data_IF_281967710711
#
_entry.id   IF_281967710711
#
_cell.length_a   1.000
_cell.length_b   1.000
_cell.length_c   1.000
_cell.angle_alpha   90.00
_cell.angle_beta   90.00
_cell.angle_gamma   90.00
#
_symmetry.space_group_name_H-M   'P 1'
#
loop_
_entity.id
_entity.type
_entity.pdbx_description
1 polymer ?
#
# COMPACT_ATOMS: atom_id res chain seq x y z
N UNK A 1 29.09 -21.39 -14.86
CA UNK A 1 27.66 -21.93 -13.90
C UNK A 1 27.04 -21.29 -12.49
N UNK A 2 25.84 -20.92 -13.00
CA UNK A 2 25.22 -20.10 -12.16
C UNK A 2 24.92 -20.81 -11.33
N UNK A 3 25.32 -20.03 -10.03
CA UNK A 3 25.17 -20.56 -8.59
C UNK A 3 23.23 -20.25 -8.33
N UNK A 4 22.52 -21.39 -7.89
CA UNK A 4 21.27 -20.99 -8.05
C UNK A 4 20.58 -20.74 -6.55
N UNK A 5 20.63 -19.55 -6.09
CA UNK A 5 19.92 -19.08 -5.12
C UNK A 5 18.44 -19.08 -5.06
N UNK A 6 17.80 -19.60 -5.04
CA UNK A 6 16.53 -19.98 -4.88
C UNK A 6 15.78 -18.47 -4.31
N UNK A 7 15.53 -17.98 -4.35
CA UNK A 7 14.89 -16.78 -3.76
C UNK A 7 13.83 -17.14 -3.92
N UNK A 8 12.87 -17.11 -2.50
CA UNK A 8 11.73 -17.51 -2.16
C UNK A 8 10.78 -16.21 -2.44
N UNK A 9 10.47 -16.20 -3.82
CA UNK A 9 9.23 -15.08 -4.24
C UNK A 9 7.93 -14.69 -4.03
N UNK A 10 7.85 -16.02 -2.82
CA UNK A 10 6.21 -16.14 -1.79
C UNK A 10 7.01 -15.02 -0.90
N UNK A 11 7.98 -15.03 0.09
CA UNK A 11 8.59 -14.06 1.25
C UNK A 11 7.71 -12.74 1.30
N UNK A 12 6.93 -12.34 0.34
CA UNK A 12 6.32 -11.31 0.44
C UNK A 12 4.93 -10.62 0.13
N UNK A 13 3.96 -11.98 -0.40
CA UNK A 13 2.70 -11.68 -0.71
C UNK A 13 1.75 -12.12 0.00
N UNK A 14 2.33 -12.62 1.94
CA UNK A 14 1.81 -13.07 2.53
C UNK A 14 1.79 -11.88 3.37
N UNK A 15 2.18 -10.58 3.32
CA UNK A 15 1.80 -9.04 3.73
C UNK A 15 0.07 -8.78 3.14
N UNK A 16 0.21 -8.26 2.06
CA UNK A 16 -1.25 -8.02 1.41
C UNK A 16 -2.21 -9.08 1.50
N UNK A 17 -1.80 -10.38 1.26
CA UNK A 17 -2.97 -11.45 1.53
C UNK A 17 -3.34 -11.54 3.34
N UNK A 18 -2.86 -11.42 3.91
CA UNK A 18 -2.97 -11.62 5.62
C UNK A 18 -4.18 -10.46 5.66
N UNK A 19 -3.67 -9.02 5.01
CA UNK A 19 -4.32 -7.60 5.01
C UNK A 19 -5.85 -7.76 4.67
N UNK A 20 -5.67 -8.53 3.34
CA UNK A 20 -7.02 -9.03 2.89
C UNK A 20 -8.23 -9.93 3.76
N UNK A 21 -7.66 -10.68 4.50
CA UNK A 21 -8.05 -11.46 5.27
C UNK A 21 -8.67 -11.48 6.22
N UNK A 22 -8.04 -10.31 7.06
CA UNK A 22 -8.59 -9.77 8.67
C UNK A 22 -9.56 -8.75 7.66
N UNK A 23 -9.57 -7.95 6.78
CA UNK A 23 -10.45 -7.17 6.31
C UNK A 23 -11.63 -8.07 5.88
N UNK A 24 -11.57 -9.15 5.31
CA UNK A 24 -13.11 -10.40 5.49
C UNK A 24 -13.93 -10.89 6.27
N UNK A 25 -12.86 -10.47 7.60
CA UNK A 25 -13.38 -11.60 8.29
C UNK A 25 -14.27 -10.85 9.77
N UNK A 26 -14.00 -9.40 9.65
CA UNK A 26 -14.42 -9.08 11.15
C UNK A 26 -15.41 -7.32 10.89
N UNK A 27 -16.51 -7.56 10.27
CA UNK A 27 -17.66 -6.95 10.39
C UNK A 27 -18.78 -7.16 11.24
N UNK A 28 -18.11 -6.33 12.03
CA UNK A 28 -19.57 -6.11 13.33
C UNK A 28 -19.09 -5.72 14.60
N UNK A 29 -19.36 -4.17 15.32
CA UNK A 29 -19.40 -3.45 16.43
C UNK A 29 -17.93 -3.09 17.09
N UNK A 30 -17.62 -4.29 17.60
CA UNK A 30 -15.93 -5.08 17.68
C UNK A 30 -15.18 -4.48 16.45
N UNK A 31 -15.36 -4.20 15.26
CA UNK A 31 -15.06 -3.75 13.89
C UNK A 31 -14.28 -2.14 14.00
N UNK A 32 -15.01 -1.28 15.20
CA UNK A 32 -14.17 0.09 14.68
C UNK A 32 -12.84 0.17 15.78
N UNK A 33 -12.58 -0.91 17.01
CA UNK A 33 -11.33 -0.61 17.89
C UNK A 33 -10.51 -1.66 17.05
N UNK A 34 -10.95 -2.71 16.28
CA UNK A 34 -9.84 -3.69 15.48
C UNK A 34 -9.45 -2.53 14.53
N UNK A 35 -10.00 -1.81 13.43
CA UNK A 35 -10.05 -1.00 12.53
C UNK A 35 -8.99 0.17 12.88
N UNK A 36 -8.70 0.34 14.57
CA UNK A 36 -8.11 1.31 14.63
C UNK A 36 -7.03 0.42 14.79
N UNK A 37 -6.83 -0.25 15.53
CA UNK A 37 -6.03 -1.37 16.27
C UNK A 37 -5.10 -1.28 14.94
N UNK A 38 -5.40 -2.27 13.64
CA UNK A 38 -4.62 -2.91 12.77
C UNK A 38 -4.27 -1.47 11.80
N UNK A 39 -5.09 -0.27 11.80
CA UNK A 39 -3.96 1.35 10.55
C UNK A 39 -3.47 1.97 11.93
N UNK A 40 -3.09 1.22 12.86
CA UNK A 40 -1.44 1.81 14.00
C UNK A 40 -0.16 0.42 13.54
N UNK A 41 -0.99 -1.16 13.58
CA UNK A 41 -0.01 -1.99 13.60
C UNK A 41 0.48 -2.29 12.44
N UNK A 42 -0.09 -1.84 11.13
CA UNK A 42 0.71 -1.86 9.70
C UNK A 42 1.76 -0.76 9.78
N UNK A 43 1.21 0.32 9.55
CA UNK A 43 2.22 1.74 9.51
C UNK A 43 3.34 1.17 10.68
N UNK A 44 3.29 0.98 11.83
CA UNK A 44 4.25 0.35 13.12
C UNK A 44 5.28 -0.73 12.14
N UNK A 45 4.74 -1.59 12.19
CA UNK A 45 5.56 -2.87 11.11
C UNK A 45 6.28 -2.54 9.93
N UNK A 46 5.45 -1.28 9.14
CA UNK A 46 6.04 -1.35 7.96
C UNK A 46 7.47 -0.25 8.26
N UNK A 47 7.27 0.62 9.06
CA UNK A 47 8.20 1.52 9.86
C UNK A 47 9.54 1.01 10.03
N UNK A 48 9.24 -0.05 10.96
CA UNK A 48 10.30 -1.03 11.77
C UNK A 48 11.47 -1.86 10.43
N UNK A 49 10.44 -2.36 9.43
CA UNK A 49 10.89 -2.75 8.47
C UNK A 49 11.62 -2.20 7.82
N UNK A 50 10.98 -0.85 7.28
CA UNK A 50 12.02 -0.08 7.11
C UNK A 50 13.31 0.51 7.61
N UNK A 51 13.26 0.79 9.00
CA UNK A 51 14.24 0.83 9.61
C UNK A 51 15.63 0.22 9.62
N UNK A 52 15.28 -1.10 9.74
CA UNK A 52 16.19 -2.39 9.51
C UNK A 52 16.78 -2.50 8.37
N UNK A 53 15.77 -1.70 7.33
CA UNK A 53 16.68 -1.75 5.54
C UNK A 53 17.46 -0.16 5.50
N UNK A 54 17.15 0.52 6.27
CA UNK A 54 17.64 1.79 5.85
C UNK A 54 18.94 2.11 6.83
N UNK A 55 18.79 1.52 8.27
CA UNK A 55 20.14 1.72 9.01
C UNK A 55 21.62 0.93 8.29
N UNK A 56 21.46 0.07 7.52
CA UNK A 56 22.80 -0.35 6.93
C UNK A 56 23.18 0.58 5.46
N UNK A 57 21.95 1.92 5.02
CA UNK A 57 22.75 2.62 4.13
C UNK A 57 23.17 3.55 4.66
N UNK A 58 24.40 4.50 3.68
CA UNK A 58 25.25 5.21 4.35
C UNK A 58 24.73 6.57 4.43
N UNK A 59 23.33 6.77 4.81
CA UNK A 59 22.93 8.19 5.13
C UNK A 59 22.74 8.94 6.41
N UNK A 60 22.67 10.04 6.42
CA UNK A 60 22.53 10.90 7.24
C UNK A 60 21.40 10.53 8.30
N UNK A 61 21.47 10.59 9.73
CA UNK A 61 20.68 10.56 10.67
C UNK A 61 19.35 11.11 10.06
N UNK A 62 19.74 12.57 10.20
CA UNK A 62 18.43 13.54 9.89
C UNK A 62 17.84 13.11 8.67
N UNK A 63 18.21 12.09 7.48
CA UNK A 63 17.52 11.74 5.96
C UNK A 63 16.64 10.52 6.63
N UNK A 64 17.64 9.78 7.40
CA UNK A 64 16.95 8.34 7.48
C UNK A 64 15.24 8.74 8.85
N UNK A 65 15.01 9.69 9.44
CA UNK A 65 14.39 10.14 10.45
C UNK A 65 13.14 10.80 9.33
N UNK A 66 13.47 11.68 8.51
CA UNK A 66 12.50 11.98 7.81
C UNK A 66 11.94 10.69 7.01
N UNK A 67 12.80 9.99 6.29
CA UNK A 67 11.98 9.05 5.39
C UNK A 67 11.11 8.37 6.40
N UNK A 68 11.56 7.56 7.87
CA UNK A 68 10.47 7.29 8.40
C UNK A 68 9.27 7.80 8.54
N UNK A 69 9.39 8.61 9.03
CA UNK A 69 8.16 9.88 9.97
C UNK A 69 7.42 9.92 8.44
N UNK A 70 7.87 9.89 7.44
CA UNK A 70 6.86 9.79 5.87
C UNK A 70 6.42 9.01 5.70
N UNK A 71 7.33 7.90 5.69
CA UNK A 71 6.41 6.51 5.73
C UNK A 71 5.30 6.06 6.45
N UNK A 72 6.02 6.34 7.47
CA UNK A 72 5.01 5.98 8.94
C UNK A 72 3.18 6.69 8.53
N UNK A 73 3.93 8.25 8.11
CA UNK A 73 2.28 9.30 7.69
C UNK A 73 1.55 8.18 6.79
N UNK A 74 2.41 8.18 5.82
CA UNK A 74 1.76 7.67 4.34
C UNK A 74 1.02 6.80 4.67
N UNK A 75 1.53 5.69 5.41
CA UNK A 75 0.95 4.44 5.61
C UNK A 75 0.28 4.10 6.38
N UNK A 76 -0.25 4.77 7.41
CA UNK A 76 -0.56 5.94 8.37
C UNK A 76 -2.37 6.31 7.88
N UNK A 77 -2.62 6.92 7.01
CA UNK A 77 -3.33 7.61 5.98
C UNK A 77 -4.20 6.34 4.99
N UNK A 78 -2.92 6.02 4.79
CA UNK A 78 -3.51 4.88 3.84
C UNK A 78 -4.26 3.55 4.43
N UNK A 79 -4.08 3.17 5.67
CA UNK A 79 -4.50 2.12 6.78
C UNK A 79 -5.70 2.68 6.84
N UNK A 80 -5.50 3.76 7.33
CA UNK A 80 -7.35 4.64 7.65
C UNK A 80 -8.00 4.65 6.71
N UNK A 81 -7.83 5.41 5.52
CA UNK A 81 -8.55 4.93 4.78
C UNK A 81 -9.44 3.89 3.96
N UNK A 82 -8.62 2.86 4.00
CA UNK A 82 -8.97 1.19 3.41
C UNK A 82 -9.49 0.80 4.60
N UNK A 83 -9.49 1.16 5.99
CA UNK A 83 -9.89 0.56 7.56
C UNK A 83 -11.69 1.24 7.17
N UNK A 84 -11.81 2.46 7.23
CA UNK A 84 -12.86 2.97 7.39
C UNK A 84 -13.39 3.80 6.40
N UNK A 85 -12.96 4.01 5.01
CA UNK A 85 -13.70 3.92 3.70
C UNK A 85 -13.76 3.24 2.87
N UNK A 86 -13.43 1.80 2.91
CA UNK A 86 -13.59 0.44 2.31
C UNK A 86 -12.39 0.82 1.18
N UNK A 87 -12.58 -0.26 0.84
CA UNK A 87 -11.67 -0.34 -0.49
C UNK A 87 -12.47 0.08 -1.59
N UNK A 88 -12.02 1.38 -2.77
CA UNK A 88 -12.20 1.37 -3.83
C UNK A 88 -12.44 0.30 -4.58
N UNK A 89 -13.88 0.58 -5.34
CA UNK A 89 -14.22 -0.70 -6.30
C UNK A 89 -14.85 0.03 -7.64
N UNK A 90 -14.37 -0.67 -8.52
CA UNK A 90 -15.12 -0.07 -9.87
C UNK A 90 -16.35 -1.04 -10.40
N UNK A 91 -17.30 -0.58 -10.45
CA UNK A 91 -18.71 -1.48 -10.22
C UNK A 91 -19.02 -2.31 -10.91
N UNK A 92 -18.68 -1.98 -12.78
CA UNK A 92 -18.94 -2.73 -13.36
C UNK A 92 -17.98 -3.32 -14.18
N UNK A 93 -16.49 -4.18 -13.22
CA UNK A 93 -15.50 -5.01 -13.41
C UNK A 93 -15.52 -5.89 -12.71
N UNK A 94 -14.86 -7.52 -13.00
CA UNK A 94 -15.50 -8.39 -12.02
C UNK A 94 -14.54 -8.56 -11.35
N UNK A 95 -14.52 -8.76 -9.43
CA UNK A 95 -13.70 -9.40 -9.01
C UNK A 95 -12.37 -10.31 -9.28
N UNK A 96 -11.21 -10.03 -9.22
CA UNK A 96 -10.59 -9.25 -8.26
C UNK A 96 -10.38 -7.96 -9.37
N UNK A 97 -10.58 -7.99 -10.29
CA UNK A 97 -9.80 -6.58 -10.92
C UNK A 97 -11.20 -5.56 -10.70
N UNK A 98 -12.18 -5.51 -10.04
CA UNK A 98 -12.77 -4.03 -9.54
C UNK A 98 -11.86 -3.70 -8.77
N UNK A 99 -11.27 -3.87 -7.77
CA UNK A 99 -10.71 -3.81 -6.46
C UNK A 99 -9.76 -2.84 -7.29
N UNK A 100 -9.37 -1.44 -6.96
CA UNK A 100 -8.39 -1.01 -7.35
C UNK A 100 -7.18 -0.86 -6.58
N UNK A 101 -7.26 -1.07 -5.24
CA UNK A 101 -5.51 -1.15 -4.47
C UNK A 101 -4.96 -2.46 -5.16
N UNK A 102 -5.99 -3.45 -5.68
CA UNK A 102 -5.14 -4.92 -6.18
C UNK A 102 -4.76 -4.55 -7.25
N UNK A 103 -5.43 -3.57 -8.73
CA UNK A 103 -4.58 -2.81 -9.73
C UNK A 103 -3.37 -2.32 -9.33
N UNK A 104 -3.48 -1.42 -8.52
CA UNK A 104 -2.55 -0.80 -7.64
C UNK A 104 -1.25 -1.05 -7.27
N UNK A 105 -1.51 -2.53 -6.74
CA UNK A 105 -0.56 -3.40 -6.27
C UNK A 105 -0.27 -4.15 -7.76
N UNK A 106 -0.68 -4.36 -8.68
CA UNK A 106 -0.24 -4.64 -10.00
C UNK A 106 1.06 -3.98 -10.76
N UNK A 107 0.55 -2.55 -10.99
CA UNK A 107 0.81 -1.81 -11.57
C UNK A 107 2.46 -1.54 -10.66
N UNK A 108 2.52 -1.31 -9.53
CA UNK A 108 3.49 -1.65 -8.41
C UNK A 108 4.79 -2.75 -8.52
N UNK A 109 4.04 -4.07 -9.02
CA UNK A 109 4.88 -4.99 -9.18
C UNK A 109 5.11 -4.81 -10.73
N UNK A 110 5.32 -4.59 -12.00
CA UNK A 110 5.24 -4.26 -12.46
C UNK A 110 6.87 -2.91 -12.63
N UNK A 111 6.23 -2.18 -12.05
CA UNK A 111 7.19 -0.69 -12.32
C UNK A 111 8.34 -1.14 -11.39
N UNK A 112 8.00 -2.09 -10.60
CA UNK A 112 9.60 -2.38 -9.38
C UNK A 112 10.25 -3.26 -9.99
N UNK A 113 9.30 -4.24 -10.96
CA UNK A 113 10.69 -5.04 -12.23
C UNK A 113 11.07 -3.95 -13.25
N UNK A 114 10.93 -3.47 -13.24
CA UNK A 114 11.31 -2.13 -14.68
C UNK A 114 12.19 -1.39 -14.06
N UNK A 115 12.16 -1.01 -12.78
CA UNK A 115 13.14 -0.30 -11.86
C UNK A 115 14.10 -1.17 -11.66
N UNK A 116 14.71 -2.09 -11.76
CA UNK A 116 15.74 -3.29 -11.80
C UNK A 116 16.44 -2.95 -12.74
N UNK A 117 15.88 -2.77 -13.85
CA UNK A 117 16.39 -2.85 -15.09
C UNK A 117 16.80 -1.39 -15.78
N UNK A 118 18.72 -1.15 -15.82
CA UNK A 118 19.25 0.18 -16.15
C UNK A 118 18.72 0.97 -17.48
N UNK A 119 18.17 -0.12 -18.44
CA UNK A 119 17.37 0.66 -19.78
C UNK A 119 16.23 1.21 -19.66
N UNK A 120 15.41 1.36 -18.50
CA UNK A 120 14.06 2.06 -18.31
C UNK A 120 14.48 3.41 -17.18
N UNK A 121 13.83 4.28 -17.79
CA UNK A 121 13.46 6.05 -16.98
C UNK A 121 13.08 5.84 -15.90
N UNK A 122 14.01 5.88 -14.48
CA UNK A 122 13.57 5.84 -12.91
C UNK A 122 12.88 6.80 -12.75
N UNK A 123 12.98 7.86 -13.42
CA UNK A 123 11.87 9.20 -13.40
C UNK A 123 10.79 8.85 -13.68
N UNK A 124 10.54 8.03 -15.15
CA UNK A 124 9.09 7.85 -15.52
C UNK A 124 8.42 6.68 -14.40
N UNK A 125 8.82 5.91 -13.87
CA UNK A 125 8.44 4.59 -13.53
C UNK A 125 7.95 5.38 -12.01
N UNK A 126 8.88 6.49 -11.66
CA UNK A 126 8.56 7.29 -9.64
C UNK A 126 7.18 7.66 -10.37
N UNK A 127 7.22 8.62 -11.00
CA UNK A 127 5.77 9.69 -11.83
C UNK A 127 4.80 8.98 -11.91
N UNK A 128 5.04 7.57 -13.18
CA UNK A 128 3.84 6.70 -12.81
C UNK A 128 3.18 5.91 -12.10
N UNK A 129 3.92 5.48 -10.55
CA UNK A 129 3.52 4.68 -9.55
C UNK A 129 2.94 5.92 -8.81
N UNK A 130 3.68 7.23 -8.94
CA UNK A 130 2.74 8.63 -7.90
C UNK A 130 0.73 8.92 -8.56
N UNK A 131 1.10 8.40 -9.51
CA UNK A 131 0.07 9.41 -10.60
C UNK A 131 -0.79 8.14 -10.11
N UNK A 132 -0.58 6.60 -10.50
CA UNK A 132 -1.25 5.53 -10.09
C UNK A 132 -1.96 5.74 -8.49
N UNK A 133 -1.00 5.92 -7.84
CA UNK A 133 -1.81 5.90 -7.02
C UNK A 133 -2.55 7.23 -5.81
N UNK A 134 -2.36 8.39 -6.43
CA UNK A 134 -3.01 9.03 -6.47
C UNK A 134 -4.16 9.44 -7.21
N UNK A 135 -4.51 8.96 -8.13
CA UNK A 135 -5.94 8.77 -8.57
C UNK A 135 -6.65 7.69 -7.73
N UNK A 136 -6.30 6.69 -7.52
CA UNK A 136 -6.79 5.92 -6.52
C UNK A 136 -7.37 6.40 -5.23
N UNK A 137 -6.37 6.92 -4.99
CA UNK A 137 -6.55 8.22 -3.83
C UNK A 137 -7.69 8.73 -3.97
N UNK A 138 -7.83 9.94 -5.27
CA UNK A 138 -8.43 10.75 -5.34
C UNK A 138 -10.08 10.13 -6.02
N UNK A 139 -10.30 9.30 -6.66
CA UNK A 139 -10.98 7.74 -6.70
C UNK A 139 -11.70 7.58 -5.31
N UNK A 140 -10.97 6.74 -4.28
CA UNK A 140 -11.76 6.95 -3.27
C UNK A 140 -12.48 7.76 -2.52
N UNK A 141 -11.98 8.77 -2.33
CA UNK A 141 -12.12 10.37 -1.68
C UNK A 141 -13.50 10.62 -2.50
N UNK A 142 -14.04 10.72 -3.44
CA UNK A 142 -14.37 11.14 -4.70
C UNK A 142 -16.15 10.21 -4.83
N UNK A 143 -15.85 8.86 -4.44
CA UNK A 143 -16.89 8.17 -4.19
C UNK A 143 -17.57 8.36 -2.69
N UNK A 144 -16.84 8.46 -2.05
CA UNK A 144 -17.06 8.66 -0.42
C UNK A 144 -17.33 9.93 -0.19
N UNK A 145 -17.11 11.14 -0.55
CA UNK A 145 -17.99 12.56 -0.73
C UNK A 145 -19.71 12.27 -1.46
N UNK A 146 -19.57 12.18 -2.70
CA UNK A 146 -20.73 11.80 -3.38
C UNK A 146 -22.10 10.80 -2.19
N UNK A 147 -21.28 9.99 -1.76
CA UNK A 147 -22.23 9.11 -0.68
C UNK A 147 -22.73 9.81 0.55
N UNK A 148 -21.61 10.85 0.96
CA UNK A 148 -22.07 11.74 2.10
C UNK A 148 -23.20 12.91 1.61
N UNK A 149 -23.28 13.30 0.57
CA UNK A 149 -24.09 14.33 0.04
C UNK A 149 -25.18 13.60 -0.39
N UNK A 150 -25.15 12.04 -0.98
CA UNK A 150 -26.28 11.94 -1.30
C UNK A 150 -27.51 11.38 0.22
N UNK A 151 -26.66 11.30 1.10
CA UNK A 151 -26.93 10.68 2.53
C UNK A 151 -28.15 12.06 2.98
N UNK A 152 -27.49 13.29 2.72
CA UNK A 152 -27.98 14.75 3.29
C UNK A 152 -29.49 15.28 2.43
#
# INVERSE_FOLDING_TARGET
MFKNRGYKFFNNLYIPAIILILLYLFGSKTEKYLKIAISLIIPVGATIYLYRRISILGLEKRKKINILIVTFLVELIFSIQIMFLGIPIIPYLPAPFNNLIFLGAIVTIICSSFWKKEEYNKGLIKLTLIICWTLIFLYQFSINFIKIKEMW
#
